data_IF_228143463599
#
_entry.id   IF_228143463599
#
_cell.length_a   1.000
_cell.length_b   1.000
_cell.length_c   1.000
_cell.angle_alpha   90.00
_cell.angle_beta   90.00
_cell.angle_gamma   90.00
#
_symmetry.space_group_name_H-M   'P 1'
#
loop_
_entity.id
_entity.type
_entity.pdbx_description
1 polymer ?
#
# COMPACT_ATOMS: atom_id res chain seq x y z
N UNK A 1 -10.88 -7.57 -16.47
CA UNK A 1 -11.57 -6.62 -16.00
C UNK A 1 -11.07 -5.69 -15.05
N UNK A 2 -10.07 -4.67 -15.40
CA UNK A 2 -9.43 -3.57 -14.69
C UNK A 2 -10.83 -2.44 -14.28
N UNK A 3 -11.64 -2.23 -13.52
CA UNK A 3 -12.66 -1.41 -12.96
C UNK A 3 -11.76 -1.12 -12.00
N UNK A 4 -11.73 0.44 -12.32
CA UNK A 4 -11.26 1.59 -10.90
C UNK A 4 -12.12 1.65 -10.13
N UNK A 5 -11.40 1.20 -8.84
CA UNK A 5 -12.34 1.64 -7.84
C UNK A 5 -11.67 3.00 -7.47
N UNK A 6 -12.62 3.64 -6.88
CA UNK A 6 -12.24 5.58 -6.34
C UNK A 6 -12.33 4.94 -4.78
N UNK A 7 -11.20 5.11 -4.19
CA UNK A 7 -10.54 4.78 -2.87
C UNK A 7 -10.79 6.34 -1.61
N UNK A 8 -11.68 6.08 -0.65
CA UNK A 8 -11.27 7.14 0.36
C UNK A 8 -10.31 6.86 1.25
N UNK A 9 -9.86 8.43 1.58
CA UNK A 9 -8.66 8.24 3.00
C UNK A 9 -9.43 8.00 4.54
N UNK A 10 -10.18 9.07 4.23
CA UNK A 10 -11.16 9.12 5.70
C UNK A 10 -12.69 8.42 5.24
N UNK A 11 -12.87 7.40 6.20
CA UNK A 11 -14.00 6.81 5.89
C UNK A 11 -15.20 7.52 6.30
N UNK A 12 -14.95 9.20 7.33
CA UNK A 12 -15.88 9.35 7.98
C UNK A 12 -16.54 10.68 6.95
N UNK A 13 -15.21 11.05 6.35
CA UNK A 13 -15.79 12.39 5.42
C UNK A 13 -16.40 12.30 4.69
N UNK A 14 -17.17 13.30 4.42
CA UNK A 14 -18.68 13.80 3.31
C UNK A 14 -17.37 13.85 1.23
N UNK A 15 -17.57 12.96 0.73
CA UNK A 15 -17.20 13.31 -0.54
C UNK A 15 -17.94 13.90 -1.40
N UNK A 16 -19.72 14.08 -0.56
CA UNK A 16 -20.57 14.60 -1.84
C UNK A 16 -20.80 14.11 -2.93
N UNK A 17 -20.75 13.95 -4.07
CA UNK A 17 -21.54 13.44 -5.13
C UNK A 17 -20.59 12.67 -5.69
N UNK A 18 -19.10 12.01 -5.13
CA UNK A 18 -18.13 10.72 -5.25
C UNK A 18 -18.82 9.64 -4.08
N UNK A 19 -19.30 10.15 -2.78
CA UNK A 19 -19.85 8.79 -2.18
C UNK A 19 -20.24 7.81 -2.79
N UNK A 20 -21.28 8.11 -3.63
CA UNK A 20 -22.25 6.52 -4.65
C UNK A 20 -21.20 6.03 -4.84
N UNK A 21 -19.97 6.16 -6.00
CA UNK A 21 -18.82 5.88 -6.34
C UNK A 21 -17.45 5.09 -5.52
N UNK A 22 -17.22 6.32 -4.25
CA UNK A 22 -16.49 6.09 -3.21
C UNK A 22 -16.39 4.96 -2.51
N UNK A 23 -16.50 3.49 -3.05
CA UNK A 23 -16.23 2.25 -2.28
C UNK A 23 -15.32 1.40 -1.81
N UNK A 24 -14.24 2.33 -2.57
CA UNK A 24 -12.77 1.70 -1.73
C UNK A 24 -12.26 2.49 -0.17
N UNK A 25 -12.26 2.06 0.80
CA UNK A 25 -11.50 2.11 1.79
C UNK A 25 -10.12 2.05 1.83
N UNK A 26 -9.13 3.16 1.64
CA UNK A 26 -7.81 2.87 2.22
C UNK A 26 -7.25 3.03 4.09
N UNK A 27 -6.62 2.64 4.30
CA UNK A 27 -6.00 2.86 5.77
C UNK A 27 -4.72 3.28 5.39
N UNK A 28 -4.60 5.08 5.53
CA UNK A 28 -3.15 5.78 5.65
C UNK A 28 -2.50 5.07 6.90
N UNK A 29 -2.68 4.68 7.40
CA UNK A 29 -1.78 4.57 8.90
C UNK A 29 -1.05 3.91 8.89
N UNK A 30 -1.42 2.65 7.76
CA UNK A 30 -0.59 1.08 7.40
C UNK A 30 0.82 2.24 6.72
N UNK A 31 0.72 3.16 5.82
CA UNK A 31 1.74 3.51 5.26
C UNK A 31 2.27 4.51 6.14
N UNK A 32 1.91 5.49 7.22
CA UNK A 32 2.49 5.92 7.74
C UNK A 32 3.33 5.22 9.04
N UNK A 33 2.89 4.52 9.82
CA UNK A 33 3.50 3.48 10.70
C UNK A 33 4.71 2.74 9.98
N UNK A 34 4.43 2.44 8.51
CA UNK A 34 5.87 1.81 7.53
C UNK A 34 6.53 3.22 6.94
N UNK A 35 6.33 4.05 7.04
CA UNK A 35 6.76 4.87 5.93
C UNK A 35 8.37 4.86 6.35
N UNK A 36 9.08 5.09 7.19
CA UNK A 36 10.51 4.51 7.56
C UNK A 36 11.15 3.44 6.86
N UNK A 37 10.27 2.30 6.92
CA UNK A 37 11.26 0.94 6.36
C UNK A 37 10.80 0.96 5.03
N UNK A 38 9.75 1.34 4.11
CA UNK A 38 9.43 2.13 2.66
C UNK A 38 10.07 2.59 2.19
N UNK A 39 10.92 3.39 2.76
CA UNK A 39 11.79 4.44 2.21
C UNK A 39 13.47 3.86 1.98
N UNK A 40 13.30 3.23 3.18
CA UNK A 40 14.77 2.13 3.38
C UNK A 40 14.72 1.12 2.29
N UNK A 41 13.71 0.72 1.94
CA UNK A 41 13.60 -0.69 1.22
C UNK A 41 13.61 -0.17 -0.13
N UNK A 42 13.23 1.08 -0.83
CA UNK A 42 13.21 2.07 -1.77
C UNK A 42 14.68 2.11 -2.26
N UNK A 43 15.46 2.61 -1.49
CA UNK A 43 16.94 2.83 -0.84
C UNK A 43 17.96 1.78 -1.22
N UNK A 44 17.56 1.03 -0.36
CA UNK A 44 18.31 -0.38 -0.54
C UNK A 44 17.96 -0.86 -2.12
N UNK A 45 17.05 -1.16 -2.84
CA UNK A 45 16.70 -1.40 -4.23
C UNK A 45 17.50 -0.64 -5.10
N UNK A 46 17.81 0.83 -4.86
CA UNK A 46 18.05 1.80 -5.78
C UNK A 46 19.50 1.31 -5.37
N UNK A 47 20.36 1.18 -4.79
CA UNK A 47 21.69 0.88 -4.49
C UNK A 47 21.94 -0.12 -4.86
N UNK A 48 21.03 -1.48 -5.36
CA UNK A 48 21.62 -2.91 -5.31
C UNK A 48 21.85 -3.59 -4.06
N UNK A 49 21.16 -2.81 -2.67
CA UNK A 49 21.70 -3.77 -1.78
C UNK A 49 20.45 -5.10 -1.19
N UNK A 50 19.15 -4.98 -1.91
CA UNK A 50 18.11 -5.93 -2.38
C UNK A 50 18.10 -6.37 -3.32
N UNK A 51 17.65 -7.46 -3.81
CA UNK A 51 16.96 -8.01 -5.15
C UNK A 51 15.70 -7.83 -5.10
N UNK A 52 15.52 -7.36 -6.65
CA UNK A 52 14.11 -6.93 -6.73
C UNK A 52 13.19 -8.45 -6.38
N UNK A 53 13.62 -9.61 -6.93
CA UNK A 53 13.20 -10.81 -7.23
C UNK A 53 12.74 -11.58 -6.01
N UNK A 54 13.91 -10.87 -4.94
CA UNK A 54 13.83 -11.58 -3.70
C UNK A 54 12.63 -10.96 -2.87
N UNK A 55 12.53 -9.85 -2.80
CA UNK A 55 11.48 -8.81 -2.20
C UNK A 55 9.95 -9.10 -3.01
N UNK A 56 10.07 -9.25 -3.75
CA UNK A 56 8.56 -9.54 -4.97
C UNK A 56 8.43 -10.75 -4.63
N UNK A 57 9.17 -12.12 -4.25
CA UNK A 57 8.67 -13.37 -3.74
C UNK A 57 8.22 -12.92 -2.63
N UNK A 58 8.90 -12.66 -1.46
CA UNK A 58 8.43 -12.26 0.15
C UNK A 58 7.18 -11.28 0.05
N UNK A 59 6.70 -10.32 -0.71
CA UNK A 59 5.02 -9.81 -0.91
C UNK A 59 4.51 -10.40 -1.43
N UNK A 60 4.62 -11.56 -1.76
CA UNK A 60 3.66 -12.43 -2.94
C UNK A 60 3.65 -13.42 -2.17
N UNK A 61 4.14 -14.00 -1.80
CA UNK A 61 4.37 -15.70 -0.74
C UNK A 61 3.80 -15.75 0.51
N UNK A 62 3.51 -14.72 1.08
CA UNK A 62 3.38 -14.78 2.87
C UNK A 62 1.81 -14.74 2.91
N UNK A 63 1.38 -15.46 3.73
CA UNK A 63 -0.13 -15.91 4.33
C UNK A 63 -0.43 -15.21 4.79
N UNK A 64 0.09 -14.45 5.76
CA UNK A 64 0.05 -12.99 6.86
C UNK A 64 0.96 -12.08 5.85
N UNK A 65 0.58 -11.16 5.01
CA UNK A 65 1.16 -9.96 4.71
C UNK A 65 1.73 -9.28 6.07
N UNK A 66 3.16 -8.93 6.27
CA UNK A 66 3.96 -8.24 6.70
C UNK A 66 3.73 -6.70 7.01
N UNK A 67 3.97 -6.06 7.81
CA UNK A 67 3.65 -4.24 8.08
C UNK A 67 3.81 -3.84 6.92
N UNK A 68 4.97 -3.83 6.85
CA UNK A 68 5.83 -3.46 5.11
C UNK A 68 4.95 -3.37 4.05
N UNK A 69 4.16 -4.94 3.55
CA UNK A 69 4.10 -5.68 2.54
C UNK A 69 2.32 -4.88 2.73
N UNK A 70 1.81 -4.88 4.10
CA UNK A 70 0.42 -4.07 4.09
C UNK A 70 0.38 -2.86 3.72
N UNK A 71 1.53 -1.78 4.32
CA UNK A 71 1.83 -0.97 3.70
C UNK A 71 1.80 -0.74 2.18
N UNK A 72 2.53 -1.64 1.38
CA UNK A 72 2.74 -1.39 0.26
C UNK A 72 1.61 -1.58 -0.75
N UNK A 73 0.76 -2.08 -0.20
CA UNK A 73 -0.81 -2.56 -1.09
C UNK A 73 -1.61 -1.26 -1.01
N UNK A 74 -1.60 -0.43 -0.04
CA UNK A 74 -2.14 0.77 0.21
C UNK A 74 -1.66 2.08 -0.60
N UNK A 75 -0.49 1.82 -1.41
CA UNK A 75 0.11 3.13 -1.97
C UNK A 75 -0.53 2.59 -3.68
#
# INVERSE_FOLDING_TARGET
>A
AGASVFWRMDHDADYGVLNDIARGQSDPRKIVLQWDEMIRTAGSLKLGKVQVSVLVRSLLKSERPSGLTQAIIEV
#
